data_IF_091436058920
#
_entry.id   IF_091436058920
#
_cell.length_a   1.000
_cell.length_b   1.000
_cell.length_c   1.000
_cell.angle_alpha   90.00
_cell.angle_beta   90.00
_cell.angle_gamma   90.00
#
_symmetry.space_group_name_H-M   'P 1'
#
loop_
_entity.id
_entity.type
_entity.pdbx_description
1 polymer ?
#
# COMPACT_ATOMS: atom_id res chain seq x y z
N UNK A 1 -6.72 -9.89 -69.31
CA UNK A 1 -6.22 -8.62 -68.82
C UNK A 1 -7.45 -7.83 -69.01
N UNK A 2 -8.11 -6.79 -67.78
CA UNK A 2 -8.86 -6.09 -68.50
C UNK A 2 -8.18 -4.65 -68.03
N UNK A 3 -7.53 -4.08 -69.27
CA UNK A 3 -7.13 -2.65 -69.24
C UNK A 3 -8.24 -1.91 -69.65
N UNK A 4 -8.96 -1.04 -69.47
CA UNK A 4 -9.69 0.60 -69.60
C UNK A 4 -8.81 0.92 -70.93
N UNK A 5 -9.79 1.13 -71.51
CA UNK A 5 -8.68 2.00 -72.54
C UNK A 5 -8.54 3.45 -72.30
N UNK A 6 -7.29 3.32 -72.36
CA UNK A 6 -6.30 5.19 -71.68
C UNK A 6 -5.38 4.92 -71.04
N UNK A 7 -5.51 3.93 -70.13
CA UNK A 7 -4.54 3.57 -69.28
C UNK A 7 -2.97 3.21 -69.89
N UNK A 8 -1.98 3.89 -69.21
CA UNK A 8 -0.77 3.29 -69.60
C UNK A 8 -0.10 2.51 -68.58
N UNK A 9 0.80 1.23 -68.93
CA UNK A 9 1.30 0.67 -67.33
C UNK A 9 1.36 1.74 -66.31
N UNK A 10 2.16 2.48 -66.37
CA UNK A 10 2.95 3.46 -65.28
C UNK A 10 1.81 4.22 -64.78
N UNK A 11 0.12 4.31 -65.35
CA UNK A 11 -0.73 4.65 -64.07
C UNK A 11 -1.34 3.97 -63.52
N UNK A 12 -1.45 2.31 -64.07
CA UNK A 12 -1.36 1.27 -63.24
C UNK A 12 -0.37 1.27 -62.00
N UNK A 13 0.45 1.15 -62.55
CA UNK A 13 1.70 1.49 -61.36
C UNK A 13 1.44 2.41 -59.77
N UNK A 14 1.62 3.53 -60.78
CA UNK A 14 1.30 4.68 -59.75
C UNK A 14 -0.10 4.64 -58.95
N UNK A 15 -0.89 4.03 -59.35
CA UNK A 15 -2.36 3.61 -58.36
C UNK A 15 -2.52 3.01 -57.43
N UNK A 16 -1.30 1.84 -57.59
CA UNK A 16 -1.01 0.31 -56.91
C UNK A 16 0.19 0.86 -55.79
N UNK A 17 0.83 1.24 -56.52
CA UNK A 17 1.90 2.20 -55.35
C UNK A 17 1.32 2.83 -54.40
N UNK A 18 -0.02 4.29 -55.02
CA UNK A 18 -0.68 4.73 -53.47
C UNK A 18 -1.57 3.94 -52.63
N UNK A 19 -2.39 2.99 -53.02
CA UNK A 19 -2.87 2.11 -52.67
C UNK A 19 -1.87 1.24 -51.74
N UNK A 20 -1.07 1.23 -52.01
CA UNK A 20 -0.28 0.62 -50.83
C UNK A 20 0.54 1.47 -50.01
N UNK A 21 0.81 2.18 -50.32
CA UNK A 21 0.88 3.75 -49.43
C UNK A 21 0.15 4.14 -48.64
N UNK A 22 -1.62 4.13 -49.10
CA UNK A 22 -2.18 4.24 -47.87
C UNK A 22 -2.52 3.35 -46.56
N UNK A 23 -2.26 2.02 -46.87
CA UNK A 23 -2.25 0.63 -46.24
C UNK A 23 -1.67 0.95 -44.52
N UNK A 24 -0.17 1.56 -44.73
CA UNK A 24 0.64 1.94 -44.14
C UNK A 24 -0.01 3.16 -42.97
N UNK A 25 -0.52 4.58 -43.35
CA UNK A 25 -0.89 5.17 -42.70
C UNK A 25 -2.06 4.60 -41.70
N UNK A 26 -3.12 4.04 -42.15
CA UNK A 26 -4.24 3.70 -42.17
C UNK A 26 -3.68 2.75 -40.95
N UNK A 27 -2.76 1.18 -40.72
CA UNK A 27 -2.02 0.82 -39.68
C UNK A 27 -1.79 1.78 -38.55
N UNK A 28 -1.46 2.60 -38.93
CA UNK A 28 -0.58 3.52 -37.96
C UNK A 28 -1.73 4.40 -37.22
N UNK A 29 -2.98 4.77 -37.40
CA UNK A 29 -4.24 5.41 -37.05
C UNK A 29 -4.86 4.49 -36.49
N UNK A 30 -5.05 3.23 -36.44
CA UNK A 30 -5.41 1.95 -35.40
C UNK A 30 -4.25 2.13 -34.11
N UNK A 31 -3.29 1.88 -34.79
CA UNK A 31 -2.09 1.70 -33.27
C UNK A 31 -2.22 2.78 -32.31
N UNK A 32 -2.15 4.22 -33.26
CA UNK A 32 -2.35 4.96 -32.42
C UNK A 32 -3.68 5.70 -31.22
N UNK A 33 -4.88 4.76 -31.90
CA UNK A 33 -6.26 4.90 -31.33
C UNK A 33 -6.07 3.67 -30.14
N UNK A 34 -5.40 2.74 -30.56
CA UNK A 34 -5.17 2.05 -29.53
C UNK A 34 -4.26 2.62 -28.13
N UNK A 35 -3.36 3.12 -28.53
CA UNK A 35 -2.56 4.06 -27.53
C UNK A 35 -3.29 4.68 -26.63
N UNK A 36 -4.11 5.63 -27.34
CA UNK A 36 -4.61 6.88 -26.80
C UNK A 36 -5.79 6.36 -25.30
N UNK A 37 -6.39 5.24 -26.42
CA UNK A 37 -7.67 4.59 -25.31
C UNK A 37 -6.56 3.92 -24.09
N UNK A 38 -5.65 3.28 -24.28
CA UNK A 38 -4.67 2.69 -23.28
C UNK A 38 -4.11 3.78 -22.26
N UNK A 39 -3.65 5.25 -22.55
CA UNK A 39 -3.06 6.12 -22.29
C UNK A 39 -4.15 6.94 -20.67
N UNK A 40 -5.48 6.66 -21.73
CA UNK A 40 -6.49 7.68 -20.31
C UNK A 40 -6.64 6.36 -19.90
N UNK A 41 -6.86 4.66 -19.92
CA UNK A 41 -6.90 4.29 -18.78
C UNK A 41 -6.01 3.89 -17.53
N UNK A 42 -4.45 4.32 -18.00
CA UNK A 42 -3.18 4.14 -17.25
C UNK A 42 -3.17 5.49 -16.50
N UNK A 43 -3.68 6.41 -16.79
CA UNK A 43 -4.17 7.83 -16.56
C UNK A 43 -4.89 7.66 -15.12
N UNK A 44 -5.95 7.11 -15.53
CA UNK A 44 -7.08 7.34 -14.37
C UNK A 44 -6.19 6.15 -13.19
N UNK A 45 -5.44 4.79 -13.42
CA UNK A 45 -4.90 3.98 -12.62
C UNK A 45 -4.10 4.97 -11.97
N UNK A 46 -3.28 5.78 -12.42
CA UNK A 46 -2.25 6.44 -12.03
C UNK A 46 -3.28 7.55 -10.82
N UNK A 47 -4.30 8.49 -11.46
CA UNK A 47 -5.57 9.30 -10.53
C UNK A 47 -5.74 8.83 -9.56
N UNK A 48 -6.23 7.32 -9.64
CA UNK A 48 -6.46 6.25 -8.23
C UNK A 48 -5.38 6.46 -7.28
N UNK A 49 -4.25 5.72 -7.98
CA UNK A 49 -3.27 5.95 -6.63
C UNK A 49 -2.26 7.27 -5.59
N UNK A 50 -2.86 8.10 -6.64
CA UNK A 50 -2.40 9.56 -6.15
C UNK A 50 -3.47 9.84 -5.29
N UNK A 51 -4.68 9.70 -5.42
CA UNK A 51 -5.75 9.73 -4.63
C UNK A 51 -5.87 8.68 -3.35
N UNK A 52 -5.04 7.91 -3.59
CA UNK A 52 -5.38 7.18 -1.79
C UNK A 52 -4.70 7.77 -0.86
N UNK A 53 -5.66 7.65 0.32
CA UNK A 53 -5.05 8.61 1.59
C UNK A 53 -4.33 7.28 2.45
N UNK A 54 -3.55 7.43 3.51
CA UNK A 54 -2.44 6.28 4.29
C UNK A 54 -3.55 5.92 5.30
N UNK A 55 -3.34 4.71 5.54
CA UNK A 55 -4.26 4.20 6.72
C UNK A 55 -4.38 4.80 8.00
N UNK A 56 -2.80 5.12 8.35
CA UNK A 56 -2.37 5.62 9.54
C UNK A 56 -1.68 6.88 9.17
N UNK A 57 -2.58 7.97 9.77
CA UNK A 57 -1.63 9.21 9.94
C UNK A 57 -1.64 10.15 11.41
N UNK A 58 -0.66 10.66 11.49
CA UNK A 58 -0.28 11.18 12.88
C UNK A 58 -1.17 12.06 13.09
N UNK A 59 -1.60 12.06 14.36
CA UNK A 59 -2.39 12.79 14.80
C UNK A 59 -1.69 14.45 14.74
N UNK A 60 -2.34 15.65 14.67
CA UNK A 60 -2.35 17.23 14.47
C UNK A 60 -1.11 17.38 15.92
N UNK A 61 -1.73 16.44 16.77
CA UNK A 61 -1.16 17.28 18.61
C UNK A 61 -0.56 15.64 18.40
N UNK A 62 0.02 14.91 17.43
CA UNK A 62 1.05 14.00 17.77
C UNK A 62 2.36 14.32 18.82
N UNK A 63 2.90 14.24 20.09
CA UNK A 63 3.83 14.15 20.69
C UNK A 63 5.04 12.97 20.26
N UNK A 64 6.49 13.68 20.47
CA UNK A 64 8.27 12.56 20.34
C UNK A 64 7.61 11.61 21.18
N UNK A 65 8.21 10.78 21.20
CA UNK A 65 7.80 9.50 21.79
C UNK A 65 8.81 9.67 23.47
N UNK A 66 7.97 9.61 24.40
CA UNK A 66 8.76 9.59 25.65
C UNK A 66 10.06 9.15 25.78
N UNK A 67 11.26 8.98 26.31
CA UNK A 67 12.27 7.88 26.88
C UNK A 67 11.98 6.77 27.71
N UNK A 68 11.10 7.47 28.58
CA UNK A 68 10.55 6.67 29.58
C UNK A 68 8.88 6.65 30.47
N UNK A 69 9.03 5.79 30.70
CA UNK A 69 7.40 5.65 31.02
C UNK A 69 7.31 6.53 32.77
N UNK A 70 6.88 7.42 32.59
CA UNK A 70 6.62 8.32 33.85
C UNK A 70 5.72 7.60 35.06
N UNK A 71 4.40 7.15 34.62
CA UNK A 71 3.73 6.16 35.71
C UNK A 71 4.29 4.82 36.03
N UNK A 72 5.26 4.07 34.96
CA UNK A 72 5.65 2.44 35.26
C UNK A 72 6.87 3.11 34.96
N UNK A 73 8.10 3.14 35.29
CA UNK A 73 9.20 2.98 34.77
C UNK A 73 9.86 1.59 33.97
N UNK A 74 9.26 0.57 35.00
CA UNK A 74 9.51 -1.00 34.76
C UNK A 74 9.42 -1.21 33.21
N UNK A 75 8.08 -0.96 32.55
CA UNK A 75 7.41 -1.22 31.57
C UNK A 75 7.85 -0.40 30.85
N UNK A 76 8.10 -1.21 29.12
CA UNK A 76 8.72 -0.21 28.06
C UNK A 76 7.42 -0.58 27.44
N UNK A 77 6.84 -1.62 26.86
CA UNK A 77 5.70 -1.88 26.02
C UNK A 77 4.31 -1.97 26.68
N UNK A 78 2.81 -1.93 26.51
CA UNK A 78 2.09 -2.55 27.37
C UNK A 78 0.86 -2.44 25.57
N UNK A 79 0.36 -3.88 25.54
CA UNK A 79 -1.11 -4.38 25.10
C UNK A 79 -1.90 -4.07 26.14
N UNK A 80 -3.32 -3.22 26.19
CA UNK A 80 -4.43 -2.79 27.13
C UNK A 80 -4.93 -3.28 26.20
N UNK A 81 -5.63 -4.18 26.47
CA UNK A 81 -7.24 -4.61 25.92
C UNK A 81 -7.51 -4.32 24.52
N UNK A 82 -5.97 -4.82 23.60
CA UNK A 82 -6.17 -5.13 22.15
C UNK A 82 -7.31 -5.61 22.03
N UNK A 83 -7.72 -4.65 20.34
CA UNK A 83 -8.98 -5.37 19.65
C UNK A 83 -8.18 -4.91 18.30
N UNK A 84 -8.35 -5.75 17.61
CA UNK A 84 -8.47 -5.43 15.81
C UNK A 84 -7.98 -6.57 14.82
N UNK A 85 -8.88 -6.41 13.85
CA UNK A 85 -9.12 -7.36 12.71
C UNK A 85 -8.79 -6.70 11.32
N UNK A 86 -8.02 -7.59 10.42
CA UNK A 86 -7.40 -6.84 9.15
C UNK A 86 -8.86 -6.41 8.57
N UNK A 87 -9.03 -5.28 7.57
CA UNK A 87 -9.82 -4.43 7.02
C UNK A 87 -10.91 -5.83 5.86
N UNK A 88 -9.65 -6.52 5.59
CA UNK A 88 -9.98 -7.86 4.42
C UNK A 88 -10.80 -8.97 5.32
N UNK A 89 -10.42 -8.69 6.67
CA UNK A 89 -11.31 -10.37 7.24
C UNK A 89 -12.30 -9.97 8.25
N UNK A 90 -12.77 -10.81 8.40
CA UNK A 90 -14.48 -10.70 9.08
C UNK A 90 -13.46 -10.73 10.76
N UNK A 91 -14.40 -10.10 11.93
CA UNK A 91 -14.26 -9.37 12.93
C UNK A 91 -13.84 -10.52 13.68
N UNK A 92 -14.22 -11.80 13.42
CA UNK A 92 -14.42 -13.38 14.13
C UNK A 92 -12.65 -13.44 13.50
N UNK A 93 -12.25 -12.98 13.40
CA UNK A 93 -10.91 -13.32 12.53
C UNK A 93 -9.71 -12.44 13.05
N UNK A 94 -9.35 -11.98 14.75
CA UNK A 94 -8.92 -11.07 15.50
C UNK A 94 -7.81 -11.22 16.75
N UNK A 95 -7.83 -9.87 16.62
CA UNK A 95 -7.03 -9.96 18.36
C UNK A 95 -8.50 -9.83 18.89
N UNK A 96 -8.82 -10.16 20.00
CA UNK A 96 -10.02 -10.27 21.18
C UNK A 96 -9.88 -9.83 22.71
N UNK A 97 -9.05 -8.82 22.89
CA UNK A 97 -8.77 -7.80 24.30
C UNK A 97 -7.48 -8.61 24.42
N UNK A 98 -5.87 -8.57 23.84
CA UNK A 98 -5.35 -9.51 24.26
C UNK A 98 -4.61 -8.36 24.61
N UNK A 99 -4.14 -8.04 25.89
CA UNK A 99 -3.16 -8.01 27.16
C UNK A 99 -1.75 -8.41 27.71
N UNK A 100 -0.90 -7.73 27.32
CA UNK A 100 0.47 -8.16 28.21
C UNK A 100 1.63 -6.87 28.23
N UNK A 101 2.04 -7.12 29.47
CA UNK A 101 3.47 -5.73 29.79
C UNK A 101 4.99 -6.50 29.20
N UNK A 102 5.90 -6.02 28.83
CA UNK A 102 7.35 -5.94 28.42
C UNK A 102 7.48 -4.76 29.27
N UNK A 103 8.79 -5.83 30.07
CA UNK A 103 9.49 -4.57 31.29
C UNK A 103 10.77 -4.68 30.07
N UNK A 104 11.46 -3.33 31.27
CA UNK A 104 12.87 -2.73 30.45
C UNK A 104 13.48 -4.00 30.55
N UNK A 105 14.56 -3.83 29.56
CA UNK A 105 15.79 -4.58 29.36
C UNK A 105 15.70 -5.97 29.67
N UNK A 106 14.05 -6.26 29.38
CA UNK A 106 13.93 -7.95 29.30
C UNK A 106 13.88 -8.15 27.67
N UNK A 107 14.30 -9.89 27.60
CA UNK A 107 13.69 -10.17 26.64
C UNK A 107 12.48 -11.08 26.51
N UNK A 108 10.81 -10.08 25.96
CA UNK A 108 9.83 -11.15 25.78
C UNK A 108 9.76 -12.19 24.51
N UNK A 109 9.38 -13.49 24.97
CA UNK A 109 8.90 -14.32 23.36
C UNK A 109 7.26 -14.52 22.98
N UNK A 110 6.92 -13.96 21.99
CA UNK A 110 5.68 -14.23 21.18
C UNK A 110 5.68 -15.75 21.05
N UNK A 111 5.15 -17.04 21.63
CA UNK A 111 4.46 -17.76 21.06
C UNK A 111 3.55 -18.74 20.91
N UNK A 112 3.26 -19.13 20.02
CA UNK A 112 1.84 -19.62 19.54
C UNK A 112 1.34 -20.27 18.19
N UNK A 113 0.69 -21.13 18.00
CA UNK A 113 0.67 -21.72 16.83
C UNK A 113 0.50 -20.84 15.30
N UNK A 114 0.76 -21.24 14.21
CA UNK A 114 0.78 -20.41 13.06
C UNK A 114 -0.61 -19.85 12.99
N UNK A 115 -1.09 -18.60 12.49
CA UNK A 115 -2.21 -18.36 13.15
C UNK A 115 -2.65 -17.46 14.04
N UNK A 116 -1.79 -17.36 15.14
CA UNK A 116 -2.66 -17.12 16.61
C UNK A 116 -2.06 -15.37 16.32
N UNK A 117 -2.01 -14.45 15.69
CA UNK A 117 -1.88 -12.82 15.67
C UNK A 117 -0.23 -12.60 15.80
N UNK A 118 0.86 -13.49 16.14
CA UNK A 118 2.38 -13.22 16.43
C UNK A 118 2.46 -12.04 15.48
N UNK A 119 2.06 -11.69 13.95
CA UNK A 119 3.08 -11.18 13.48
C UNK A 119 1.96 -9.88 13.13
N UNK A 120 0.51 -9.86 13.59
CA UNK A 120 -0.16 -9.26 13.58
C UNK A 120 0.29 -8.10 14.73
N UNK A 121 0.75 -8.94 16.06
CA UNK A 121 1.00 -7.96 17.28
C UNK A 121 2.34 -6.99 16.98
N UNK A 122 3.36 -7.87 16.08
CA UNK A 122 4.65 -6.97 15.65
C UNK A 122 4.05 -5.77 14.95
N UNK A 123 3.17 -5.63 14.12
CA UNK A 123 2.22 -4.97 12.92
C UNK A 123 2.07 -3.95 14.09
N UNK A 124 1.20 -4.25 14.65
CA UNK A 124 0.50 -3.73 15.63
C UNK A 124 1.58 -2.54 16.79
N UNK A 125 2.34 -3.44 17.18
CA UNK A 125 3.76 -2.41 17.66
C UNK A 125 4.36 -1.29 16.84
N UNK A 126 4.82 -1.79 15.73
CA UNK A 126 5.04 -0.89 14.39
C UNK A 126 3.95 0.05 13.97
N UNK A 127 2.82 0.43 14.06
CA UNK A 127 1.93 1.05 13.98
C UNK A 127 1.38 1.53 12.75
N UNK A 128 1.73 0.06 11.75
CA UNK A 128 1.11 -0.60 10.41
C UNK A 128 -0.28 -0.36 10.14
N UNK A 129 -0.93 -0.64 11.65
CA UNK A 129 -2.22 -0.53 11.89
C UNK A 129 -2.59 0.00 13.26
N UNK A 130 -3.68 0.70 13.10
CA UNK A 130 -4.38 1.07 14.11
C UNK A 130 -5.34 0.22 15.15
N UNK A 131 -5.45 0.30 16.07
CA UNK A 131 -6.02 -0.66 17.31
C UNK A 131 -7.40 0.22 16.88
N UNK A 132 -8.44 -1.44 16.75
CA UNK A 132 -10.19 -0.76 16.94
C UNK A 132 -10.58 -0.99 18.51
N UNK A 133 -10.21 -1.10 19.25
CA UNK A 133 -10.41 -1.20 20.32
C UNK A 133 -9.11 -1.20 21.68
N UNK A 134 -9.21 -0.66 22.70
CA UNK A 134 -7.75 -0.88 23.55
C UNK A 134 -6.72 -0.10 23.39
N UNK A 135 -5.28 -0.20 23.59
CA UNK A 135 -3.97 0.78 23.62
C UNK A 135 -2.62 -0.12 23.32
N UNK A 136 -2.23 -0.04 22.34
CA UNK A 136 -1.47 -0.38 22.40
C UNK A 136 0.06 0.69 22.40
N UNK A 137 1.09 1.05 24.08
CA UNK A 137 1.07 1.74 24.76
C UNK A 137 2.91 1.49 24.71
N UNK A 138 3.84 2.37 24.38
CA UNK A 138 5.30 2.74 24.72
C UNK A 138 5.64 3.54 25.13
N UNK A 139 6.33 3.25 26.60
CA UNK A 139 6.94 4.34 27.65
C UNK A 139 5.49 4.56 28.21
N UNK A 140 4.52 4.48 28.22
CA UNK A 140 3.17 4.91 28.91
C UNK A 140 1.90 5.72 28.33
N UNK A 141 2.92 6.10 26.64
CA UNK A 141 1.76 6.12 25.71
C UNK A 141 1.23 5.52 24.59
N UNK A 142 -0.18 6.13 24.39
CA UNK A 142 -0.27 5.51 23.10
C UNK A 142 0.09 5.47 22.00
N UNK A 143 0.64 4.78 21.35
CA UNK A 143 1.71 4.59 19.90
C UNK A 143 0.54 5.76 19.01
N UNK A 144 -0.93 5.82 19.14
CA UNK A 144 -2.22 7.14 18.36
C UNK A 144 -1.11 8.12 18.32
N UNK A 145 -1.01 8.66 19.97
CA UNK A 145 -0.39 9.69 20.10
C UNK A 145 0.67 10.04 20.19
N UNK A 146 1.92 9.36 19.17
CA UNK A 146 3.14 9.56 19.44
C UNK A 146 3.51 9.54 17.58
N UNK A 147 4.31 10.49 17.27
CA UNK A 147 4.97 10.90 16.21
C UNK A 147 5.18 9.45 15.31
N UNK A 148 4.92 8.71 14.22
CA UNK A 148 5.48 7.55 13.49
C UNK A 148 7.12 7.69 13.46
N UNK A 149 7.45 8.79 13.10
CA UNK A 149 8.78 9.04 13.11
C UNK A 149 9.75 8.73 14.29
N UNK A 150 9.40 9.45 15.41
CA UNK A 150 9.75 8.91 16.64
C UNK A 150 9.45 7.86 17.28
N UNK A 151 8.29 7.44 16.91
CA UNK A 151 7.78 5.67 17.47
C UNK A 151 9.29 4.39 16.33
N UNK A 152 9.08 4.85 15.22
CA UNK A 152 10.32 4.09 14.66
C UNK A 152 11.32 4.12 14.93
N UNK A 153 11.65 5.55 14.90
CA UNK A 153 13.00 5.47 14.93
C UNK A 153 13.64 4.99 16.62
N UNK A 154 12.92 4.73 17.76
CA UNK A 154 13.20 3.75 19.03
C UNK A 154 13.18 2.47 19.00
N UNK A 155 12.79 1.52 17.68
CA UNK A 155 12.44 0.37 17.22
C UNK A 155 13.32 -0.15 16.40
N UNK A 156 14.17 -0.98 16.37
CA UNK A 156 14.89 -2.17 15.80
C UNK A 156 14.19 -3.09 15.49
N UNK A 157 14.39 -3.53 13.90
CA UNK A 157 13.70 -4.58 13.36
C UNK A 157 14.74 -5.14 12.63
N UNK A 158 14.70 -6.92 12.98
CA UNK A 158 15.70 -8.05 11.86
C UNK A 158 14.26 -8.61 11.22
N UNK A 159 14.52 -8.70 9.97
CA UNK A 159 13.92 -9.77 8.83
C UNK A 159 14.11 -10.99 9.27
N UNK A 160 13.28 -11.86 8.90
CA UNK A 160 13.51 -13.52 8.91
C UNK A 160 13.90 -13.96 7.39
#
# INVERSE_FOLDING_TARGET
VFFFPGMEIGDFVTVLTYTLNLFMPLNFLGSVYNMIVMSIIDLRHLSELLAETADVVDSPDAIELPNVNKADPDVAVEFDNVQFHYPSQPESNGLKGLSFKMKRGTTTAVVGPTGAGKTTVSRLFFRFYDVLGGAVKVNGVDVRNVSQKSLRASIGVVPQ
#
